data_IF_718572653327
#
_entry.id   IF_718572653327
#
_cell.length_a   1.000
_cell.length_b   1.000
_cell.length_c   1.000
_cell.angle_alpha   90.00
_cell.angle_beta   90.00
_cell.angle_gamma   90.00
#
_symmetry.space_group_name_H-M   'P 1'
#
loop_
_entity.id
_entity.type
_entity.pdbx_description
1 polymer ?
#
# COMPACT_ATOMS: atom_id res chain seq x y z
N UNK A 1 -39.73 -18.82 -52.77
CA UNK A 1 -39.44 -18.63 -53.40
C UNK A 1 -38.80 -17.40 -52.44
N UNK A 2 -37.42 -17.53 -52.76
CA UNK A 2 -36.29 -16.90 -53.69
C UNK A 2 -36.50 -15.23 -53.28
N UNK A 3 -35.57 -14.56 -52.66
CA UNK A 3 -34.22 -14.01 -52.75
C UNK A 3 -33.05 -14.01 -51.86
N UNK A 4 -32.01 -14.23 -52.25
CA UNK A 4 -30.93 -13.92 -52.35
C UNK A 4 -30.44 -12.52 -52.65
N UNK A 5 -29.55 -11.96 -51.90
CA UNK A 5 -28.39 -11.21 -52.10
C UNK A 5 -27.34 -11.20 -51.48
N UNK A 6 -26.41 -11.48 -52.71
CA UNK A 6 -25.04 -11.20 -52.29
C UNK A 6 -24.52 -9.89 -52.46
N UNK A 7 -23.31 -9.33 -51.43
CA UNK A 7 -22.36 -8.65 -52.67
C UNK A 7 -21.31 -8.42 -51.04
N UNK A 8 -19.79 -9.50 -51.58
CA UNK A 8 -18.73 -9.03 -52.39
C UNK A 8 -18.49 -7.91 -52.65
N UNK A 9 -17.74 -7.22 -52.54
CA UNK A 9 -16.78 -6.40 -52.48
C UNK A 9 -15.30 -6.72 -51.96
N UNK A 10 -14.42 -6.54 -53.15
CA UNK A 10 -13.50 -7.15 -53.11
C UNK A 10 -12.60 -5.76 -53.82
N UNK A 11 -11.13 -5.53 -53.33
CA UNK A 11 -10.22 -4.74 -53.53
C UNK A 11 -9.86 -3.95 -52.75
N UNK A 12 -8.17 -3.60 -52.29
CA UNK A 12 -7.61 -3.47 -53.60
C UNK A 12 -5.99 -3.31 -52.63
N UNK A 13 -5.23 -4.02 -53.00
CA UNK A 13 -3.85 -4.42 -52.35
C UNK A 13 -2.62 -3.17 -53.06
N UNK A 14 -2.64 -2.52 -51.94
CA UNK A 14 -1.44 -1.30 -52.57
C UNK A 14 0.44 -1.15 -51.43
N UNK A 15 0.74 -2.07 -52.78
CA UNK A 15 2.33 -2.26 -52.25
C UNK A 15 2.96 -1.08 -52.24
N UNK A 16 3.55 -0.47 -51.21
CA UNK A 16 4.35 0.37 -51.06
C UNK A 16 5.51 -0.12 -50.72
N UNK A 17 6.88 0.38 -51.53
CA UNK A 17 8.28 0.02 -51.64
C UNK A 17 8.88 0.99 -50.59
N UNK A 18 9.27 0.56 -49.40
CA UNK A 18 10.96 1.00 -49.44
C UNK A 18 11.54 2.61 -49.35
N UNK A 19 11.83 3.26 -48.04
CA UNK A 19 12.43 3.85 -48.12
C UNK A 19 12.98 4.66 -46.70
N UNK A 20 13.96 3.74 -46.60
CA UNK A 20 14.59 3.58 -45.39
C UNK A 20 15.07 4.78 -45.07
N UNK A 21 14.76 5.92 -44.17
CA UNK A 21 15.40 6.93 -43.97
C UNK A 21 15.96 6.35 -42.31
N UNK A 22 17.19 6.06 -41.96
CA UNK A 22 18.21 6.27 -40.84
C UNK A 22 18.31 8.16 -40.27
N UNK A 23 16.96 8.64 -39.38
CA UNK A 23 17.06 9.46 -38.61
C UNK A 23 17.50 9.06 -37.21
N UNK A 24 19.02 9.11 -37.56
CA UNK A 24 19.69 8.88 -35.93
C UNK A 24 19.46 9.98 -34.97
N UNK A 25 18.37 9.76 -34.40
CA UNK A 25 18.21 10.30 -32.72
C UNK A 25 19.77 9.94 -32.00
N UNK A 26 19.93 11.15 -31.71
CA UNK A 26 20.74 11.05 -30.88
C UNK A 26 20.16 10.67 -29.26
N UNK A 27 20.50 9.34 -29.13
CA UNK A 27 19.98 8.86 -27.63
C UNK A 27 20.82 9.72 -26.65
N UNK A 28 20.16 10.50 -26.15
CA UNK A 28 20.50 11.42 -24.92
C UNK A 28 20.30 10.30 -24.06
N UNK A 29 21.54 10.30 -23.02
CA UNK A 29 21.52 9.26 -22.10
C UNK A 29 21.06 9.70 -20.31
N UNK A 30 19.75 10.19 -20.76
CA UNK A 30 19.12 10.03 -19.83
C UNK A 30 18.81 8.85 -19.03
N UNK A 31 19.26 8.56 -17.59
CA UNK A 31 19.37 7.80 -16.53
C UNK A 31 17.73 7.63 -16.88
N UNK A 32 17.38 6.06 -16.41
CA UNK A 32 15.93 5.78 -16.39
C UNK A 32 15.21 6.14 -14.81
N UNK A 33 16.11 5.78 -13.98
CA UNK A 33 15.87 6.89 -12.84
C UNK A 33 15.89 8.40 -13.25
N UNK A 34 14.84 9.00 -12.62
CA UNK A 34 14.49 10.59 -12.77
C UNK A 34 15.65 11.23 -11.85
N UNK A 35 16.97 10.68 -11.06
CA UNK A 35 17.29 11.52 -10.32
C UNK A 35 17.91 12.69 -10.72
N UNK A 36 17.20 13.86 -10.41
CA UNK A 36 18.26 15.32 -10.56
C UNK A 36 19.19 15.90 -9.58
N UNK A 37 20.44 15.40 -9.76
CA UNK A 37 22.06 15.35 -8.93
C UNK A 37 21.62 17.26 -7.84
N UNK A 38 20.55 17.65 -8.35
CA UNK A 38 20.77 18.94 -7.70
C UNK A 38 19.53 19.25 -6.31
N UNK A 39 19.28 17.89 -6.13
CA UNK A 39 18.54 18.21 -4.81
C UNK A 39 18.93 17.32 -3.24
N UNK A 40 20.35 16.60 -3.33
CA UNK A 40 20.65 16.51 -1.97
C UNK A 40 21.41 17.34 -1.45
N UNK A 41 20.55 17.37 -0.42
CA UNK A 41 20.77 18.42 1.02
C UNK A 41 21.00 17.74 2.24
N UNK A 42 22.24 17.55 2.94
CA UNK A 42 22.72 16.34 4.26
C UNK A 42 22.39 15.27 4.02
N UNK A 43 22.53 14.21 2.64
CA UNK A 43 22.72 12.97 2.78
C UNK A 43 20.91 12.41 2.85
N UNK A 44 20.20 13.73 2.53
CA UNK A 44 18.80 13.56 1.79
C UNK A 44 18.39 13.63 1.16
N UNK A 45 17.75 13.04 0.08
CA UNK A 45 16.96 12.80 -1.14
C UNK A 45 15.83 13.03 -1.81
N UNK A 46 15.52 13.88 -2.19
CA UNK A 46 13.87 14.03 -2.97
C UNK A 46 13.51 12.54 -3.46
N UNK A 47 12.50 12.50 -3.21
CA UNK A 47 11.66 11.08 -3.57
C UNK A 47 10.03 11.45 -3.77
N UNK A 48 9.29 10.96 -5.10
CA UNK A 48 7.74 11.43 -4.98
C UNK A 48 7.36 10.36 -5.49
N UNK A 49 7.95 8.89 -5.25
CA UNK A 49 7.46 7.83 -5.90
C UNK A 49 6.58 6.90 -5.31
N UNK A 50 6.04 5.72 -5.63
CA UNK A 50 5.10 4.98 -4.96
C UNK A 50 5.72 3.99 -4.38
N UNK A 51 5.21 4.23 -2.70
CA UNK A 51 6.16 3.17 -1.91
C UNK A 51 5.21 2.26 -1.25
N UNK A 52 4.23 2.21 -1.83
CA UNK A 52 3.59 1.14 -1.25
C UNK A 52 2.09 1.02 -2.47
N UNK A 53 1.92 -0.31 -3.14
CA UNK A 53 0.53 -0.88 -3.64
C UNK A 53 0.09 -2.03 -3.58
N UNK A 54 -1.35 -2.05 -3.65
CA UNK A 54 -2.16 -3.35 -3.83
C UNK A 54 -3.04 -3.09 -5.29
N UNK A 55 -3.43 -3.99 -5.47
CA UNK A 55 -4.02 -3.95 -7.16
C UNK A 55 -5.54 -4.62 -6.54
N UNK A 56 -6.84 -4.48 -7.23
CA UNK A 56 -7.95 -4.74 -6.21
C UNK A 56 -8.88 -4.94 -7.42
N UNK A 57 -10.17 -5.41 -7.45
CA UNK A 57 -11.11 -5.91 -8.58
C UNK A 57 -11.57 -3.70 -8.78
N UNK A 58 -11.13 -3.22 -9.97
CA UNK A 58 -12.04 -2.06 -9.92
C UNK A 58 -10.78 -1.34 -10.37
N UNK A 59 -9.16 -1.31 -9.26
CA UNK A 59 -8.60 -0.21 -9.82
C UNK A 59 -6.93 -0.71 -8.79
N UNK A 60 -6.29 0.30 -8.42
CA UNK A 60 -5.07 0.23 -7.80
C UNK A 60 -5.01 1.43 -6.80
N UNK A 61 -4.88 0.82 -5.95
CA UNK A 61 -4.74 1.43 -4.28
C UNK A 61 -2.79 1.38 -4.17
N UNK A 62 -2.40 3.36 -4.02
CA UNK A 62 -1.05 3.51 -3.71
C UNK A 62 -1.07 4.48 -2.39
N UNK A 63 0.19 4.47 -1.93
CA UNK A 63 0.82 5.02 -0.76
C UNK A 63 2.32 5.93 -1.35
N UNK A 64 2.15 7.11 -1.10
CA UNK A 64 3.08 7.99 -2.28
C UNK A 64 2.62 9.67 -1.41
N UNK A 65 3.86 10.76 -1.40
CA UNK A 65 4.12 11.64 -1.08
C UNK A 65 2.89 12.54 -1.41
N UNK A 66 2.07 13.31 -1.14
CA UNK A 66 1.22 14.40 -0.79
C UNK A 66 1.35 14.95 -2.02
N UNK A 67 0.15 14.98 -2.98
CA UNK A 67 -0.13 16.34 -3.91
C UNK A 67 0.87 17.20 -4.11
N UNK A 68 1.56 17.40 -5.04
CA UNK A 68 2.56 18.87 -5.10
C UNK A 68 3.73 18.31 -3.87
N UNK A 69 4.08 17.62 -3.64
CA UNK A 69 5.23 17.52 -2.57
C UNK A 69 6.33 16.51 -3.41
N UNK A 70 6.98 16.38 -2.54
CA UNK A 70 7.90 14.83 -1.95
C UNK A 70 8.19 14.56 -0.62
N UNK A 71 8.89 13.41 -0.69
CA UNK A 71 9.52 12.92 0.77
C UNK A 71 10.67 13.12 0.80
N UNK A 72 11.57 13.43 1.48
CA UNK A 72 12.99 13.17 1.75
C UNK A 72 13.39 11.16 1.90
N UNK A 73 14.03 10.88 1.40
CA UNK A 73 14.61 9.81 1.87
C UNK A 73 16.50 9.20 2.05
N UNK A 74 16.54 8.96 2.84
CA UNK A 74 18.23 8.23 3.34
C UNK A 74 17.77 7.44 3.79
N UNK A 75 19.65 6.59 3.97
CA UNK A 75 19.63 5.47 4.89
C UNK A 75 19.27 5.41 6.62
N UNK A 76 18.48 4.49 6.88
CA UNK A 76 18.14 4.60 8.38
C UNK A 76 20.01 5.16 9.42
N UNK A 77 20.67 4.86 8.54
CA UNK A 77 21.93 5.32 9.42
C UNK A 77 22.48 4.52 10.65
N UNK A 78 21.37 4.15 11.10
CA UNK A 78 21.89 2.91 12.83
C UNK A 78 20.95 1.82 12.87
N UNK A 79 21.15 0.61 13.13
CA UNK A 79 20.55 -0.32 13.02
C UNK A 79 20.11 -0.40 14.43
N UNK A 80 18.93 -0.52 14.21
CA UNK A 80 17.71 -0.72 15.55
C UNK A 80 16.81 -2.06 15.13
N UNK A 81 15.89 -1.40 16.20
CA UNK A 81 14.61 -2.47 16.23
C UNK A 81 12.81 -2.07 14.79
N UNK A 82 13.56 -1.04 14.71
CA UNK A 82 13.31 -0.79 13.27
C UNK A 82 13.68 -1.01 11.86
N UNK A 83 14.74 -1.45 11.47
CA UNK A 83 15.49 -1.92 10.80
C UNK A 83 17.38 -1.94 10.44
N UNK A 84 17.98 -2.24 9.58
CA UNK A 84 19.49 -2.22 9.27
C UNK A 84 19.62 -0.46 8.69
N UNK A 85 21.17 -0.40 9.47
CA UNK A 85 21.60 0.75 8.94
C UNK A 85 21.40 0.96 7.50
N UNK A 86 21.60 0.02 6.87
CA UNK A 86 21.26 0.53 5.02
C UNK A 86 19.70 0.36 4.77
N UNK A 87 18.75 -0.08 5.76
CA UNK A 87 17.69 0.01 5.14
C UNK A 87 17.18 1.84 5.00
N UNK A 88 16.05 1.74 3.99
CA UNK A 88 15.70 3.00 3.73
C UNK A 88 14.80 4.26 4.26
N UNK A 89 14.95 4.80 5.02
CA UNK A 89 13.72 5.63 5.72
C UNK A 89 13.19 6.97 5.16
N UNK A 90 12.02 7.29 4.52
CA UNK A 90 11.20 7.88 3.92
C UNK A 90 10.51 9.08 4.88
N UNK A 91 10.56 10.62 4.92
CA UNK A 91 10.04 11.19 5.49
C UNK A 91 9.30 11.82 5.12
N UNK A 92 7.87 13.16 5.38
CA UNK A 92 7.26 13.48 4.73
C UNK A 92 5.39 13.82 4.80
N UNK A 93 5.36 14.42 4.09
CA UNK A 93 3.83 14.39 4.01
C UNK A 93 3.09 13.06 3.23
N UNK A 94 2.54 12.21 3.55
CA UNK A 94 2.05 11.23 2.60
C UNK A 94 0.27 11.14 2.39
N UNK A 95 0.22 10.40 1.29
CA UNK A 95 -1.15 10.10 1.32
C UNK A 95 -1.74 8.64 0.40
N UNK A 96 -2.76 7.94 0.38
CA UNK A 96 -3.49 6.67 0.46
C UNK A 96 -4.14 6.90 -1.21
N UNK A 97 -3.77 6.81 -2.01
CA UNK A 97 -4.76 7.55 -3.60
C UNK A 97 -5.39 5.74 -4.02
N UNK A 98 -6.39 6.17 -4.44
CA UNK A 98 -6.78 5.33 -5.39
C UNK A 98 -7.01 5.25 -6.68
N UNK A 99 -6.61 4.42 -7.64
CA UNK A 99 -6.93 4.85 -9.26
C UNK A 99 -7.97 4.02 -9.35
N UNK A 100 -8.74 4.50 -9.99
CA UNK A 100 -9.86 3.61 -10.23
C UNK A 100 -9.37 3.23 -12.00
N UNK A 101 -10.06 1.75 -12.51
CA UNK A 101 -9.85 1.24 -14.14
C UNK A 101 -10.40 2.38 -14.89
N UNK A 102 -11.36 2.85 -14.43
CA UNK A 102 -12.18 3.71 -15.03
C UNK A 102 -12.79 5.20 -14.18
N UNK A 103 -12.21 6.55 -14.39
CA UNK A 103 -12.51 7.79 -13.69
C UNK A 103 -11.41 8.29 -13.21
N UNK A 104 -11.12 9.20 -12.11
CA UNK A 104 -10.32 10.02 -11.59
C UNK A 104 -9.52 9.31 -10.81
N UNK A 105 -8.61 9.58 -10.19
CA UNK A 105 -7.82 9.62 -9.29
C UNK A 105 -7.67 9.94 -8.03
N UNK A 106 -8.53 9.93 -6.84
CA UNK A 106 -8.95 10.65 -5.76
C UNK A 106 -7.38 10.10 -4.41
N UNK A 107 -7.55 11.02 -3.34
CA UNK A 107 -7.31 10.65 -2.18
C UNK A 107 -8.24 10.40 -1.26
N UNK A 108 -7.93 8.96 -0.96
CA UNK A 108 -8.62 8.43 0.16
C UNK A 108 -8.39 9.04 1.98
N UNK A 109 -7.34 8.89 2.16
CA UNK A 109 -6.30 8.61 3.19
C UNK A 109 -5.11 10.20 3.58
N UNK A 110 -5.05 10.74 4.22
CA UNK A 110 -4.04 11.34 4.75
C UNK A 110 -3.05 10.83 6.21
N UNK A 111 -1.92 10.75 5.81
CA UNK A 111 -1.19 9.98 6.81
C UNK A 111 -1.27 10.91 7.76
N UNK A 112 -0.58 10.78 9.26
CA UNK A 112 -0.31 12.10 10.23
C UNK A 112 0.93 12.66 9.44
N UNK A 113 1.65 13.71 10.01
CA UNK A 113 2.69 14.79 9.65
C UNK A 113 3.93 14.16 9.97
N UNK A 114 3.93 13.38 10.86
CA UNK A 114 5.12 12.58 11.56
C UNK A 114 4.93 10.98 10.68
N UNK A 115 4.80 11.00 9.91
CA UNK A 115 4.74 9.51 9.25
C UNK A 115 6.06 9.40 8.98
N UNK A 116 6.42 7.62 9.00
CA UNK A 116 7.74 7.62 8.33
C UNK A 116 7.66 6.16 7.65
N UNK A 117 8.10 6.35 6.18
CA UNK A 117 7.87 4.58 6.11
C UNK A 117 9.35 3.93 6.17
N UNK A 118 9.59 2.86 6.36
CA UNK A 118 11.10 2.47 6.47
C UNK A 118 11.04 0.67 5.59
N UNK A 119 11.64 0.27 4.46
CA UNK A 119 11.84 -0.49 3.96
C UNK A 119 13.52 -0.78 3.89
N UNK A 120 13.82 -2.16 3.60
CA UNK A 120 15.02 -2.80 3.25
C UNK A 120 15.63 -2.47 1.77
N UNK A 121 14.88 -1.42 1.12
CA UNK A 121 15.29 -1.21 -0.56
C UNK A 121 14.06 -0.34 -0.97
N UNK A 122 14.32 0.30 -2.15
CA UNK A 122 13.67 1.49 -2.55
C UNK A 122 12.28 1.00 -3.39
N UNK A 123 12.19 -0.19 -3.42
CA UNK A 123 10.93 -0.89 -4.30
C UNK A 123 10.07 -0.78 -3.27
N UNK A 124 9.13 -0.92 -4.73
CA UNK A 124 7.32 -0.51 -3.82
C UNK A 124 6.88 -1.66 -3.35
N UNK A 125 6.60 -1.32 -2.17
CA UNK A 125 5.99 -2.53 -1.38
C UNK A 125 4.20 -3.33 -1.48
N UNK A 126 4.46 -4.04 -1.56
CA UNK A 126 2.99 -4.83 -1.69
C UNK A 126 2.14 -4.82 -0.42
N UNK A 127 0.99 -4.52 -0.36
CA UNK A 127 0.40 -4.27 0.40
C UNK A 127 -0.36 -6.15 0.82
N UNK A 128 -0.38 -6.54 2.23
CA UNK A 128 -1.27 -7.63 2.12
C UNK A 128 -2.68 -7.53 2.17
N UNK A 129 -3.28 -8.83 1.30
CA UNK A 129 -4.60 -8.92 0.80
C UNK A 129 -5.32 -9.78 2.02
N UNK A 130 -6.76 -9.38 2.48
CA UNK A 130 -7.42 -9.57 3.42
C UNK A 130 -8.68 -9.99 2.85
N UNK A 131 -9.55 -10.77 3.07
CA UNK A 131 -10.84 -11.12 2.38
C UNK A 131 -11.76 -11.07 3.64
N UNK A 132 -12.74 -9.99 4.15
CA UNK A 132 -13.75 -10.65 5.08
C UNK A 132 -15.00 -9.52 5.27
N UNK A 133 -16.27 -10.89 5.59
CA UNK A 133 -17.36 -9.77 4.82
C UNK A 133 -17.87 -9.44 3.89
N UNK A 134 -17.05 -10.85 2.51
CA UNK A 134 -17.20 -10.07 1.30
C UNK A 134 -16.48 -8.83 0.90
N UNK A 135 -15.93 -8.18 1.82
CA UNK A 135 -14.53 -7.06 0.81
C UNK A 135 -13.43 -7.48 1.07
N UNK A 136 -13.18 -6.99 0.18
CA UNK A 136 -11.46 -7.08 0.21
C UNK A 136 -10.25 -5.85 0.54
N UNK A 137 -9.64 -6.27 1.76
CA UNK A 137 -8.69 -5.34 2.57
C UNK A 137 -7.75 -5.16 2.44
N UNK A 138 -7.06 -4.20 2.17
CA UNK A 138 -5.39 -4.33 2.06
C UNK A 138 -4.99 -3.68 3.35
N UNK A 139 -3.87 -4.38 4.04
CA UNK A 139 -3.10 -4.25 4.88
C UNK A 139 -1.85 -3.72 4.64
N UNK A 140 -1.59 -2.43 5.12
CA UNK A 140 -0.98 -1.80 5.26
C UNK A 140 0.17 -1.26 6.68
N UNK A 141 1.47 -1.87 6.56
CA UNK A 141 2.46 -1.36 7.62
C UNK A 141 3.24 -0.74 7.03
N UNK A 142 3.78 0.95 7.55
CA UNK A 142 4.99 1.88 6.41
C UNK A 142 6.09 1.46 6.95
N UNK A 143 6.46 0.42 8.11
CA UNK A 143 7.77 -0.11 8.63
C UNK A 143 7.22 -1.67 8.94
N UNK A 144 8.22 -2.07 7.89
CA UNK A 144 8.20 -3.61 7.99
C UNK A 144 9.08 -4.52 9.14
N UNK A 145 9.43 -3.66 10.15
CA UNK A 145 10.17 -4.14 11.03
C UNK A 145 9.75 -3.38 12.46
N UNK A 146 9.56 -3.96 13.57
CA UNK A 146 9.83 -2.48 15.11
C UNK A 146 9.94 -4.16 16.03
N UNK A 147 10.43 -3.09 17.46
CA UNK A 147 10.70 -4.44 18.84
C UNK A 147 8.94 -4.88 19.30
N UNK A 148 8.42 -3.31 19.21
CA UNK A 148 7.38 -3.91 20.33
C UNK A 148 5.58 -3.63 19.14
N UNK A 149 5.60 -3.19 18.51
CA UNK A 149 4.39 -3.07 17.40
C UNK A 149 4.16 -2.28 16.05
N UNK A 150 4.39 -3.29 15.07
CA UNK A 150 3.84 -2.59 13.68
C UNK A 150 2.77 -1.87 13.48
N UNK A 151 2.79 -0.81 13.47
CA UNK A 151 1.71 -0.16 12.90
C UNK A 151 1.09 0.24 11.72
N UNK A 152 -0.56 -0.65 11.80
CA UNK A 152 -0.89 -1.41 10.74
C UNK A 152 -2.40 -0.14 10.61
N UNK A 153 -2.21 -0.27 8.96
CA UNK A 153 -3.80 1.07 8.58
C UNK A 153 -4.52 -0.89 7.77
N UNK A 154 -5.71 -0.23 7.50
CA UNK A 154 -6.81 -1.18 6.65
C UNK A 154 -7.34 -0.36 5.47
N UNK A 155 -7.72 -0.34 4.43
CA UNK A 155 -8.23 0.14 3.49
C UNK A 155 -8.83 -0.99 2.99
N UNK A 156 -10.34 -0.99 2.10
CA UNK A 156 -11.37 -1.42 1.79
C UNK A 156 -11.66 -1.05 0.15
N UNK A 157 -11.84 -2.14 -0.53
CA UNK A 157 -12.56 -1.95 -1.70
C UNK A 157 -13.84 -2.25 -1.79
N UNK A 158 -14.88 -1.60 -2.11
CA UNK A 158 -15.96 -1.97 -2.34
C UNK A 158 -17.25 -1.16 -3.66
N UNK A 159 -17.31 -1.63 -4.72
CA UNK A 159 -18.25 -1.32 -5.80
C UNK A 159 -17.50 -0.03 -6.31
N UNK A 160 -16.27 -0.44 -6.65
CA UNK A 160 -15.07 -0.01 -7.52
C UNK A 160 -14.28 1.17 -6.59
N UNK A 161 -14.39 1.90 -5.41
CA UNK A 161 -14.09 2.84 -5.18
C UNK A 161 -13.90 2.11 -3.60
N UNK A 162 -12.20 2.80 -3.13
CA UNK A 162 -11.07 2.48 -1.97
C UNK A 162 -11.50 3.06 -1.02
N UNK A 163 -11.31 3.22 0.51
CA UNK A 163 -12.05 3.71 1.53
C UNK A 163 -10.94 3.07 2.50
N UNK A 164 -10.97 4.27 3.62
CA UNK A 164 -10.03 3.72 4.73
C UNK A 164 -10.97 2.81 5.89
N UNK A 165 -10.36 2.12 6.34
CA UNK A 165 -11.29 1.08 7.63
C UNK A 165 -10.74 1.44 8.83
N UNK A 166 -11.60 2.33 10.10
CA UNK A 166 -11.27 2.67 10.59
C UNK A 166 -11.82 1.74 11.72
N UNK A 167 -10.75 1.39 13.03
CA UNK A 167 -10.82 0.52 14.00
C UNK A 167 -11.44 0.61 15.29
N UNK A 168 -12.71 0.61 15.57
CA UNK A 168 -13.15 0.67 16.91
C UNK A 168 -12.92 -0.64 18.00
N UNK A 169 -12.17 0.33 19.10
CA UNK A 169 -11.86 -0.40 20.60
C UNK A 169 -12.62 -0.39 21.35
N UNK A 170 -13.85 0.43 21.21
CA UNK A 170 -14.61 0.92 22.51
C UNK A 170 -15.77 1.65 21.76
N UNK A 171 -16.49 2.31 22.39
CA UNK A 171 -18.04 2.74 21.85
C UNK A 171 -17.07 4.11 21.93
N UNK A 172 -16.09 4.51 21.98
CA UNK A 172 -15.76 6.06 22.27
C UNK A 172 -15.00 6.41 21.16
N UNK A 173 -13.95 5.57 20.80
CA UNK A 173 -12.50 5.97 20.01
C UNK A 173 -12.65 4.91 18.78
N UNK A 174 -12.92 5.67 17.92
CA UNK A 174 -12.46 5.19 16.17
C UNK A 174 -10.87 5.46 15.76
N UNK A 175 -9.71 4.47 15.99
CA UNK A 175 -8.42 4.51 15.29
C UNK A 175 -7.99 4.44 13.68
N UNK A 176 -7.46 5.06 13.63
CA UNK A 176 -7.08 4.79 11.58
C UNK A 176 -5.92 3.73 11.94
N UNK A 177 -5.44 3.40 12.58
CA UNK A 177 -4.25 2.35 13.08
C UNK A 177 -4.16 1.54 14.54
N UNK A 178 -3.43 0.37 14.20
CA UNK A 178 -3.57 -0.37 14.88
C UNK A 178 -1.77 -0.83 15.14
N UNK A 179 -1.48 -1.06 16.91
CA UNK A 179 0.07 -1.70 16.40
C UNK A 179 -0.30 -3.76 16.93
N UNK A 180 0.22 -4.07 15.39
CA UNK A 180 0.50 -5.38 15.66
C UNK A 180 1.68 -6.06 15.57
N UNK A 181 1.81 -7.36 16.65
CA UNK A 181 3.13 -8.08 16.81
C UNK A 181 3.87 -7.83 15.48
N UNK A 182 5.16 -7.72 15.50
CA UNK A 182 6.00 -8.03 14.61
C UNK A 182 6.14 -9.88 14.10
N UNK A 183 5.97 -9.38 12.36
CA UNK A 183 6.24 -10.75 12.08
C UNK A 183 4.88 -11.71 12.16
N UNK A 184 3.95 -11.21 12.85
CA UNK A 184 2.41 -11.93 12.81
C UNK A 184 1.98 -10.93 11.50
N UNK A 185 1.25 -11.96 10.89
CA UNK A 185 0.09 -12.16 10.06
C UNK A 185 -1.35 -11.31 10.37
N UNK A 186 -2.23 -10.69 9.87
CA UNK A 186 -3.40 -10.93 10.65
C UNK A 186 -4.33 -11.49 9.78
N UNK A 187 -4.92 -12.34 10.52
CA UNK A 187 -5.45 -13.84 10.17
C UNK A 187 -7.31 -13.57 10.20
N UNK A 188 -7.75 -13.67 8.86
CA UNK A 188 -9.33 -14.08 8.80
C UNK A 188 -10.03 -15.05 9.05
N UNK A 189 -10.31 -15.37 10.32
CA UNK A 189 -11.35 -16.87 10.73
C UNK A 189 -12.08 -16.43 10.72
N UNK A 190 -12.95 -17.55 9.79
CA UNK A 190 -14.77 -17.11 9.47
C UNK A 190 -15.28 -16.23 9.74
N UNK A 191 -16.03 -15.03 10.46
CA UNK A 191 -16.48 -13.50 9.65
C UNK A 191 -15.23 -12.57 11.13
N UNK A 192 -14.10 -12.51 11.36
CA UNK A 192 -13.35 -12.03 12.24
C UNK A 192 -12.39 -11.93 11.56
N UNK A 193 -11.52 -10.55 11.79
CA UNK A 193 -10.08 -10.28 11.55
C UNK A 193 -9.85 -10.69 12.84
N UNK A 194 -8.85 -11.52 13.16
CA UNK A 194 -7.68 -11.54 14.48
C UNK A 194 -6.83 -11.02 14.25
N UNK A 195 -6.11 -10.16 15.02
CA UNK A 195 -4.43 -9.24 15.44
C UNK A 195 -4.04 -9.43 16.49
N UNK A 196 -2.67 -9.88 16.97
CA UNK A 196 -1.87 -10.27 17.87
C UNK A 196 -1.39 -8.60 17.91
N UNK A 197 -1.95 -8.26 18.64
CA UNK A 197 -1.58 -6.84 19.22
C UNK A 197 0.00 -6.72 19.94
N UNK A 198 0.92 -5.68 19.74
CA UNK A 198 1.89 -5.27 20.31
C UNK A 198 2.41 -5.84 21.56
N UNK A 199 3.52 -5.42 21.88
CA UNK A 199 3.87 -5.66 23.51
C UNK A 199 4.92 -4.43 23.91
N UNK A 200 4.87 -4.30 25.09
CA UNK A 200 5.96 -3.67 25.79
C UNK A 200 6.93 -4.46 26.61
N UNK A 201 7.81 -3.72 27.32
CA UNK A 201 8.89 -4.03 28.21
C UNK A 201 8.11 -4.57 29.29
N UNK A 202 8.41 -5.72 29.47
CA UNK A 202 8.22 -6.80 30.55
C UNK A 202 6.64 -7.47 30.74
N UNK A 203 6.33 -7.20 29.71
CA UNK A 203 4.85 -8.10 29.15
C UNK A 203 4.83 -9.77 28.89
N UNK A 204 4.41 -10.53 29.90
CA UNK A 204 4.58 -11.79 30.03
C UNK A 204 3.53 -12.46 28.80
N UNK A 205 2.46 -11.63 28.45
CA UNK A 205 1.49 -11.78 27.84
C UNK A 205 1.29 -11.15 26.80
N UNK A 206 0.41 -11.10 25.67
CA UNK A 206 0.23 -9.93 24.56
C UNK A 206 -1.15 -10.32 24.32
N UNK A 207 -1.82 -9.29 23.84
CA UNK A 207 -3.45 -9.07 23.60
C UNK A 207 -3.67 -9.66 22.11
N UNK A 208 -4.69 -10.70 22.03
CA UNK A 208 -5.18 -11.13 20.69
C UNK A 208 -6.65 -10.40 20.59
N UNK A 209 -6.76 -9.50 19.26
CA UNK A 209 -7.82 -8.91 19.04
C UNK A 209 -9.00 -9.44 18.26
N UNK A 210 -10.24 -9.63 18.38
CA UNK A 210 -10.88 -10.10 17.62
C UNK A 210 -11.74 -8.97 17.01
N UNK A 211 -12.01 -8.79 15.70
CA UNK A 211 -13.05 -7.81 15.10
C UNK A 211 -13.62 -8.10 14.29
N UNK A 212 -14.71 -7.90 14.50
CA UNK A 212 -15.83 -8.36 12.96
C UNK A 212 -16.21 -6.99 12.43
N UNK A 213 -15.97 -6.86 11.08
CA UNK A 213 -15.78 -5.96 10.13
C UNK A 213 -17.28 -5.56 9.81
N UNK A 214 -17.62 -4.50 9.89
CA UNK A 214 -19.06 -3.69 9.65
C UNK A 214 -19.33 -3.02 8.46
N UNK A 215 -19.61 -3.56 7.10
CA UNK A 215 -19.25 -2.90 5.78
C UNK A 215 -19.92 -1.60 5.81
N UNK A 216 -21.20 -1.27 6.24
CA UNK A 216 -22.10 -0.14 5.79
C UNK A 216 -21.20 1.14 6.75
N UNK A 217 -20.44 0.66 7.87
CA UNK A 217 -19.31 2.08 8.64
C UNK A 217 -18.18 1.97 8.38
N UNK A 218 -17.99 0.82 7.41
CA UNK A 218 -16.63 0.66 6.88
C UNK A 218 -15.74 0.93 8.39
N UNK A 219 -15.88 -0.21 9.26
CA UNK A 219 -15.17 -0.19 10.52
C UNK A 219 -14.99 -1.72 10.91
N UNK A 220 -13.71 -2.02 11.61
CA UNK A 220 -13.10 -2.70 12.58
C UNK A 220 -13.84 -2.82 13.55
N UNK A 221 -14.85 -3.47 14.04
CA UNK A 221 -15.27 -3.11 15.42
C UNK A 221 -14.16 -4.57 16.63
N UNK A 222 -14.04 -4.21 17.70
CA UNK A 222 -13.39 -5.08 18.68
C UNK A 222 -14.98 -6.29 19.05
N UNK A 223 -14.82 -7.33 18.39
CA UNK A 223 -15.92 -8.32 19.37
C UNK A 223 -15.08 -9.27 20.93
N UNK A 224 -13.79 -9.13 20.43
CA UNK A 224 -13.00 -9.89 21.91
C UNK A 224 -12.06 -9.52 22.19
N UNK A 225 -11.12 -9.75 23.16
CA UNK A 225 -9.72 -9.85 23.66
C UNK A 225 -9.42 -10.40 24.44
N UNK A 226 -8.72 -11.49 23.71
CA UNK A 226 -7.81 -12.26 24.86
C UNK A 226 -6.70 -12.07 24.83
N UNK A 227 -5.67 -12.76 26.28
CA UNK A 227 -4.44 -12.41 26.56
C UNK A 227 -3.73 -13.86 25.95
N UNK A 228 -2.78 -13.70 25.33
CA UNK A 228 -1.86 -14.83 24.97
C UNK A 228 -0.18 -14.34 25.58
N UNK A 229 0.51 -15.89 25.99
CA UNK A 229 1.85 -15.83 26.57
C UNK A 229 2.66 -15.89 25.18
N UNK A 230 3.58 -14.78 25.25
CA UNK A 230 4.61 -14.58 24.12
C UNK A 230 5.50 -15.97 23.65
N UNK A 231 5.78 -17.02 24.66
CA UNK A 231 6.14 -18.32 24.36
C UNK A 231 5.59 -19.20 23.12
N UNK A 232 3.89 -18.62 23.60
CA UNK A 232 3.03 -19.74 22.87
C UNK A 232 2.83 -19.32 21.06
N UNK A 233 3.32 -17.94 20.79
CA UNK A 233 2.97 -17.31 19.69
C UNK A 233 4.58 -17.95 18.52
N UNK A 234 5.50 -18.46 19.13
CA UNK A 234 6.43 -19.26 18.04
C UNK A 234 7.91 -17.74 18.39
N UNK A 235 8.22 -16.80 19.56
CA UNK A 235 9.24 -16.33 19.11
C UNK A 235 10.58 -16.83 19.39
#
# INVERSE_FOLDING_TARGET
MVRIRIALIMGIAAASILGMLMASASLSNGNPYGYSETDIVDGEQADDSVRALFGLQGGLLTVQPASGGSASVAPLGAPGCIGQASDLRWHGAFEARWTPHKGETSTIFAFPADFEIVQPTDETAEMEPIKLGGTELAVYSPRYTDCHALETYFFGVRDGRAFPVSIRMDDVRALASIGRLPGQKPIAESDELVIIGGFAAGMETVPVYAFRYEPEARTLTLTRTEQRKLTELGG
#
